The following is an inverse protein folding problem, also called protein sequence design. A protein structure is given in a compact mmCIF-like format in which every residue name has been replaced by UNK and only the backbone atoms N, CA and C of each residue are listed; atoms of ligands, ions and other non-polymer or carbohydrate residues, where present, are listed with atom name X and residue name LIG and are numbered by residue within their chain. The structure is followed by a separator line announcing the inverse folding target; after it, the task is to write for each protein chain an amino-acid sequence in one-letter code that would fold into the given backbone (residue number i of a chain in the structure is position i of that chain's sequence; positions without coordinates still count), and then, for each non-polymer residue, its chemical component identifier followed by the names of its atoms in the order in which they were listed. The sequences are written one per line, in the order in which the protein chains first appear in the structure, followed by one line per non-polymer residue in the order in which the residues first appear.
data_IF_782900013361
#
_entry.id   IF_782900013361
#
_cell.length_a   1.000
_cell.length_b   1.000
_cell.length_c   1.000
_cell.angle_alpha   90.00
_cell.angle_beta   90.00
_cell.angle_gamma   90.00
#
_symmetry.space_group_name_H-M   'P 1'
#
loop_
_entity.id
_entity.type
_entity.pdbx_description
1 polymer ?
#
# COMPACT_ATOMS: atom_id res chain seq x y z
N UNK A 1 -10.12 8.67 -12.57
CA UNK A 1 -10.24 8.54 -13.67
C UNK A 1 -8.71 9.74 -14.63
N UNK A 2 -8.83 11.04 -14.49
CA UNK A 2 -7.92 11.73 -14.19
C UNK A 2 -6.08 11.33 -14.23
N UNK A 3 -6.25 11.35 -12.84
CA UNK A 3 -5.13 10.79 -11.81
C UNK A 3 -4.39 9.47 -12.50
N UNK A 4 -5.43 8.79 -13.15
CA UNK A 4 -4.46 7.28 -13.69
C UNK A 4 -4.71 8.01 -15.65
N UNK A 5 -5.41 8.38 -15.94
CA UNK A 5 -4.86 8.74 -17.25
C UNK A 5 -3.79 9.22 -17.27
N UNK A 6 -3.25 10.46 -16.48
CA UNK A 6 -2.28 11.23 -16.78
C UNK A 6 -1.14 10.33 -16.17
N UNK A 7 -0.97 9.50 -15.48
CA UNK A 7 0.12 8.36 -15.50
C UNK A 7 0.13 7.64 -16.50
N UNK A 8 -0.62 7.48 -17.11
CA UNK A 8 -0.74 6.53 -18.69
C UNK A 8 -0.23 7.36 -19.67
N UNK A 9 -0.59 8.53 -19.76
CA UNK A 9 0.30 9.67 -20.61
C UNK A 9 1.80 10.07 -20.55
N UNK A 10 1.82 9.95 -18.94
CA UNK A 10 3.65 9.63 -18.53
C UNK A 10 4.14 8.43 -19.21
N UNK A 11 3.40 7.05 -18.63
CA UNK A 11 4.06 6.03 -19.39
C UNK A 11 4.24 6.41 -21.06
N UNK A 12 3.33 6.34 -21.85
CA UNK A 12 3.71 6.46 -23.31
C UNK A 12 4.53 7.38 -23.70
N UNK A 13 4.81 8.71 -23.05
CA UNK A 13 6.06 9.47 -22.96
C UNK A 13 7.36 8.99 -22.33
N UNK A 14 7.71 7.65 -22.29
CA UNK A 14 8.44 7.19 -21.94
C UNK A 14 8.62 7.50 -20.23
N UNK A 15 8.12 7.90 -19.32
CA UNK A 15 8.41 8.86 -18.08
C UNK A 15 9.13 7.40 -17.20
N UNK A 16 10.34 7.37 -16.41
CA UNK A 16 10.73 6.77 -15.88
C UNK A 16 10.11 6.90 -14.91
N UNK A 17 9.16 6.09 -14.12
CA UNK A 17 8.98 5.53 -12.97
C UNK A 17 9.74 5.36 -11.78
N UNK A 18 10.28 5.99 -10.65
CA UNK A 18 10.67 5.43 -9.77
C UNK A 18 10.64 5.22 -8.53
N UNK A 19 10.77 4.07 -7.30
CA UNK A 19 10.12 3.48 -6.47
C UNK A 19 10.66 3.35 -5.03
N UNK A 20 12.37 2.79 -5.56
CA UNK A 20 13.12 2.95 -4.55
C UNK A 20 14.17 3.83 -4.59
N UNK A 21 14.38 4.81 -3.58
CA UNK A 21 15.21 6.28 -3.68
C UNK A 21 16.41 5.86 -2.88
N UNK A 22 17.79 6.56 -3.11
CA UNK A 22 19.23 5.26 -2.71
C UNK A 22 19.02 6.89 -1.68
N UNK A 23 18.97 8.39 -1.82
CA UNK A 23 19.33 9.60 0.15
C UNK A 23 17.93 10.12 -1.02
N UNK A 24 18.05 11.22 -0.28
CA UNK A 24 17.58 12.41 -0.33
C UNK A 24 17.43 13.19 -1.46
N UNK A 25 18.57 13.09 -1.99
CA UNK A 25 18.70 14.04 -3.13
C UNK A 25 18.24 13.19 -4.45
N UNK A 26 18.27 12.22 -4.31
CA UNK A 26 17.85 11.18 -5.92
C UNK A 26 15.91 11.60 -5.61
N UNK A 27 15.76 11.75 -4.21
CA UNK A 27 14.18 11.42 -3.94
C UNK A 27 13.55 12.73 -4.47
N UNK A 28 14.18 13.62 -3.56
CA UNK A 28 13.92 15.26 -3.90
C UNK A 28 14.20 15.42 -5.73
N UNK A 29 14.55 15.21 -5.87
CA UNK A 29 14.87 15.10 -7.81
C UNK A 29 13.79 14.57 -8.81
N UNK A 30 13.57 13.40 -8.33
CA UNK A 30 12.83 12.34 -8.69
C UNK A 30 11.02 12.72 -8.71
N UNK A 31 11.14 13.51 -7.02
CA UNK A 31 9.61 14.58 -6.68
C UNK A 31 9.52 15.17 -8.01
N UNK A 32 10.23 16.36 -7.54
CA UNK A 32 10.20 17.32 -8.52
C UNK A 32 9.82 17.52 -10.02
N UNK A 33 10.65 16.31 -10.81
CA UNK A 33 10.43 16.15 -12.36
C UNK A 33 9.28 15.18 -12.02
N UNK A 34 8.62 14.21 -11.40
CA UNK A 34 7.29 13.25 -11.28
C UNK A 34 6.30 15.26 -10.88
N UNK A 35 6.36 15.51 -10.33
CA UNK A 35 5.11 16.56 -9.93
C UNK A 35 4.86 17.59 -11.12
N UNK A 36 6.19 18.09 -11.92
CA UNK A 36 5.84 18.92 -12.81
C UNK A 36 5.44 17.87 -14.44
N UNK A 37 5.86 16.99 -14.19
CA UNK A 37 5.21 16.14 -15.19
C UNK A 37 3.99 15.67 -15.43
N UNK A 38 3.41 15.27 -14.13
CA UNK A 38 2.39 15.10 -13.68
C UNK A 38 1.29 16.20 -13.91
N UNK A 39 1.35 17.40 -13.25
CA UNK A 39 0.68 18.45 -13.82
C UNK A 39 0.62 18.66 -14.76
N UNK A 40 1.53 18.64 -15.94
CA UNK A 40 1.02 19.32 -17.12
C UNK A 40 0.54 18.15 -18.03
N UNK A 41 0.23 16.71 -17.75
CA UNK A 41 -0.52 15.32 -17.99
C UNK A 41 -1.67 15.80 -17.35
N UNK A 42 -1.92 16.22 -16.18
CA UNK A 42 -3.34 16.31 -15.78
C UNK A 42 -4.02 17.33 -16.53
N UNK A 43 -3.33 18.93 -17.04
CA UNK A 43 -3.79 19.74 -17.07
C UNK A 43 -4.05 19.59 -19.01
N UNK A 44 -3.08 19.03 -19.40
CA UNK A 44 -3.44 18.31 -21.09
C UNK A 44 -4.83 17.73 -21.11
N UNK A 45 -4.77 16.49 -20.26
CA UNK A 45 -6.02 15.86 -20.44
C UNK A 45 -7.12 16.85 -19.98
N UNK A 46 -7.22 17.74 -19.03
CA UNK A 46 -8.51 18.50 -18.97
C UNK A 46 -9.26 19.65 -20.16
N UNK A 47 -7.93 20.35 -20.99
CA UNK A 47 -7.88 20.93 -22.28
C UNK A 47 -7.84 20.61 -23.18
N UNK A 48 -7.79 19.07 -23.16
CA UNK A 48 -7.47 18.28 -24.80
C UNK A 48 -8.27 17.59 -25.07
N UNK A 49 -9.68 17.74 -24.74
CA UNK A 49 -10.68 16.87 -25.66
C UNK A 49 -10.52 15.46 -25.34
N UNK A 50 -10.00 14.67 -24.42
CA UNK A 50 -9.46 13.24 -24.36
C UNK A 50 -11.02 12.35 -23.63
N UNK A 51 -10.92 11.56 -24.41
CA UNK A 51 -11.38 10.28 -24.30
C UNK A 51 -11.18 9.30 -22.64
N UNK A 52 -11.66 9.44 -21.90
CA UNK A 52 -11.13 8.16 -20.57
C UNK A 52 -11.72 6.99 -20.76
N UNK A 53 -11.19 5.92 -21.34
CA UNK A 53 -12.44 4.59 -21.08
C UNK A 53 -11.48 3.95 -19.59
N UNK A 54 -12.52 3.19 -18.95
CA UNK A 54 -11.99 2.92 -17.89
C UNK A 54 -12.26 1.33 -17.60
N UNK A 55 -11.95 0.98 -16.50
CA UNK A 55 -12.56 -0.39 -16.23
C UNK A 55 -13.56 -0.93 -15.22
N UNK A 56 -13.77 0.28 -14.63
CA UNK A 56 -15.14 0.72 -13.81
C UNK A 56 -16.36 -0.23 -14.34
N UNK A 57 -16.52 -1.13 -13.31
CA UNK A 57 -17.94 -1.22 -13.61
C UNK A 57 -19.05 -0.93 -12.59
N UNK A 58 -20.01 -0.39 -13.07
CA UNK A 58 -21.20 0.33 -12.69
C UNK A 58 -22.00 0.08 -11.10
N UNK A 59 -22.03 -1.43 -11.29
CA UNK A 59 -22.81 -2.39 -10.37
C UNK A 59 -21.72 -2.78 -8.93
N UNK A 60 -20.72 -2.86 -9.57
CA UNK A 60 -19.24 -2.82 -8.23
C UNK A 60 -19.59 -2.05 -7.74
N UNK A 61 -19.12 -1.22 -8.53
CA UNK A 61 -18.66 0.47 -7.68
C UNK A 61 -20.52 0.96 -6.85
N UNK A 62 -21.56 0.60 -7.32
CA UNK A 62 -22.61 0.94 -6.39
C UNK A 62 -22.42 -0.02 -5.17
N UNK A 63 -22.19 -1.32 -5.28
CA UNK A 63 -22.21 -2.25 -4.38
C UNK A 63 -21.31 -1.78 -3.35
N UNK A 64 -20.04 -1.82 -4.02
CA UNK A 64 -18.94 -1.21 -3.14
C UNK A 64 -19.24 0.35 -2.35
N UNK A 65 -19.29 0.80 -2.76
CA UNK A 65 -20.00 2.54 -2.19
C UNK A 65 -21.07 2.41 -1.22
N UNK A 66 -22.46 1.67 -1.61
CA UNK A 66 -23.34 1.16 -1.03
C UNK A 66 -23.35 0.56 0.88
N UNK A 67 -22.09 -0.93 0.46
CA UNK A 67 -21.45 -1.29 1.59
C UNK A 67 -20.91 -0.63 2.44
N UNK A 68 -19.84 0.41 1.96
CA UNK A 68 -18.90 1.53 2.81
C UNK A 68 -20.02 2.38 3.88
N UNK A 69 -20.99 2.71 2.71
CA UNK A 69 -21.88 3.99 3.88
C UNK A 69 -22.66 3.11 4.63
N UNK A 70 -22.58 1.46 4.36
CA UNK A 70 -24.14 1.18 5.31
C UNK A 70 -23.26 0.49 6.98
N UNK A 71 -22.06 -0.04 6.58
CA UNK A 71 -20.81 -0.50 7.39
C UNK A 71 -20.52 0.80 8.42
N UNK A 72 -20.60 1.72 8.01
CA UNK A 72 -20.20 3.06 8.23
C UNK A 72 -21.36 4.14 8.84
N UNK A 73 -22.69 3.55 8.77
CA UNK A 73 -23.52 4.04 9.52
C UNK A 73 -23.81 4.38 10.69
N UNK A 74 -23.33 3.79 11.54
CA UNK A 74 -23.56 3.62 12.93
C UNK A 74 -22.73 5.21 13.10
N UNK A 75 -21.96 5.21 12.74
CA UNK A 75 -20.85 6.86 13.15
C UNK A 75 -21.12 7.70 12.64
N UNK A 76 -22.01 8.59 13.14
CA UNK A 76 -22.32 9.54 13.19
C UNK A 76 -22.04 11.18 13.42
N UNK A 77 -20.82 11.17 14.04
CA UNK A 77 -19.99 12.28 14.33
C UNK A 77 -19.91 12.91 12.95
N UNK A 78 -20.32 14.39 12.87
CA UNK A 78 -19.28 15.35 11.82
C UNK A 78 -17.98 16.42 12.29
N UNK A 79 -17.73 16.19 11.33
CA UNK A 79 -16.42 17.49 11.56
C UNK A 79 -16.81 18.93 11.23
N UNK A 80 -16.62 20.02 12.06
CA UNK A 80 -17.05 21.35 11.75
C UNK A 80 -17.35 21.70 9.82
N UNK A 81 -16.82 20.90 8.96
CA UNK A 81 -17.00 21.27 7.72
C UNK A 81 -18.12 20.32 6.91
N UNK A 82 -18.97 19.94 8.04
CA UNK A 82 -20.24 19.27 7.55
C UNK A 82 -19.76 17.34 7.25
N UNK A 83 -18.75 17.36 7.19
CA UNK A 83 -18.41 15.68 6.37
C UNK A 83 -18.52 14.70 8.04
N UNK A 84 -18.41 13.57 7.80
CA UNK A 84 -18.37 12.51 8.51
C UNK A 84 -17.05 12.64 9.08
N UNK A 85 -16.80 12.61 10.37
CA UNK A 85 -15.40 12.15 10.87
C UNK A 85 -15.01 10.86 10.66
N UNK A 86 -15.76 10.13 10.66
CA UNK A 86 -15.13 8.71 10.38
C UNK A 86 -15.16 8.39 8.94
N UNK A 87 -14.03 8.29 8.10
CA UNK A 87 -14.69 7.93 6.57
C UNK A 87 -13.63 6.27 6.36
N UNK A 88 -14.12 6.00 5.20
CA UNK A 88 -13.47 4.89 4.62
C UNK A 88 -13.09 4.76 3.01
N UNK A 89 -12.23 4.05 2.41
CA UNK A 89 -11.78 3.83 1.40
C UNK A 89 -11.96 2.45 1.32
N UNK A 90 -11.93 2.05 -0.10
CA UNK A 90 -12.20 0.58 -0.48
C UNK A 90 -11.71 0.26 -2.26
N UNK A 91 -11.18 -1.09 -2.43
CA UNK A 91 -10.83 -1.07 -3.63
C UNK A 91 -10.97 -2.21 -4.35
N UNK A 92 -11.55 -3.14 -5.15
CA UNK A 92 -11.84 -3.64 -5.82
C UNK A 92 -11.28 -4.31 -6.88
N UNK A 93 -10.44 -5.14 -7.47
CA UNK A 93 -9.60 -6.02 -8.18
C UNK A 93 -10.34 -6.94 -9.17
N UNK A 94 -9.97 -7.17 -10.59
CA UNK A 94 -10.75 -8.53 -10.72
C UNK A 94 -9.24 -9.19 -11.09
N UNK A 95 -9.33 -10.31 -10.55
CA UNK A 95 -7.93 -11.22 -10.38
C UNK A 95 -8.15 -11.85 -11.38
N UNK A 96 -8.78 -11.85 -12.47
CA UNK A 96 -8.12 -12.30 -13.90
C UNK A 96 -7.36 -11.39 -14.89
N UNK A 97 -7.99 -10.08 -14.62
CA UNK A 97 -7.46 -9.05 -15.77
C UNK A 97 -6.44 -7.96 -14.62
N UNK A 98 -6.10 -7.98 -13.48
CA UNK A 98 -5.51 -7.49 -12.76
C UNK A 98 -6.05 -5.91 -12.85
N UNK A 99 -7.20 -5.37 -13.05
CA UNK A 99 -7.69 -4.43 -13.32
C UNK A 99 -8.93 -3.52 -12.01
N UNK A 100 -8.74 -2.19 -11.86
CA UNK A 100 -9.56 -2.04 -10.58
C UNK A 100 -10.98 -1.50 -11.16
N UNK A 101 -11.64 -2.60 -10.94
CA UNK A 101 -13.34 -2.32 -11.37
C UNK A 101 -14.02 -1.74 -10.42
N UNK A 102 -13.55 -1.36 -9.27
CA UNK A 102 -14.09 -0.37 -8.47
C UNK A 102 -13.71 0.36 -7.41
N UNK A 103 -13.88 1.54 -6.92
CA UNK A 103 -13.11 2.15 -5.96
C UNK A 103 -14.19 3.65 -5.32
N UNK A 104 -13.81 3.32 -3.81
CA UNK A 104 -14.23 4.27 -3.25
C UNK A 104 -13.13 5.12 -2.31
N UNK A 105 -13.17 6.47 -2.62
CA UNK A 105 -12.84 7.05 -1.51
C UNK A 105 -12.99 7.69 -0.17
N UNK A 106 -14.33 7.98 0.20
CA UNK A 106 -14.82 8.35 0.95
C UNK A 106 -16.36 7.90 0.93
N UNK A 107 -17.16 8.23 2.76
CA UNK A 107 -18.63 8.27 2.47
C UNK A 107 -19.13 9.23 1.78
N UNK A 108 -20.76 8.68 1.54
CA UNK A 108 -21.30 9.38 0.68
C UNK A 108 -20.46 9.97 -0.38
N UNK A 109 -21.52 11.15 -1.63
CA UNK A 109 -21.04 11.60 -2.28
C UNK A 109 -20.51 12.77 -2.53
N UNK A 110 -20.28 13.89 -0.84
CA UNK A 110 -19.91 15.11 -0.96
C UNK A 110 -18.69 15.45 -0.82
N UNK A 111 -17.79 14.07 -0.41
CA UNK A 111 -16.69 14.19 -0.13
C UNK A 111 -15.38 13.80 -1.37
N UNK A 112 -14.97 14.60 -2.53
CA UNK A 112 -13.92 14.25 -3.42
C UNK A 112 -12.76 14.04 -3.31
N UNK A 113 -12.50 14.09 -1.63
CA UNK A 113 -11.09 13.07 -1.36
C UNK A 113 -11.04 11.78 -2.16
N UNK A 114 -10.71 11.50 -2.88
CA UNK A 114 -10.34 10.17 -3.37
C UNK A 114 -8.88 9.55 -1.76
N UNK A 115 -9.62 8.92 -0.84
CA UNK A 115 -8.95 8.19 0.13
C UNK A 115 -7.84 6.87 -0.54
N UNK A 116 -8.62 6.21 -0.87
CA UNK A 116 -7.97 5.06 -1.76
C UNK A 116 -6.55 5.39 -2.59
N UNK A 117 -7.08 6.48 -3.50
CA UNK A 117 -5.30 6.99 -3.95
C UNK A 117 -4.62 8.13 -3.46
N UNK A 118 -5.27 8.84 -2.52
CA UNK A 118 -4.44 9.86 -1.91
C UNK A 118 -4.01 9.95 -0.50
N UNK A 119 -4.59 9.36 0.32
CA UNK A 119 -4.57 8.93 1.68
C UNK A 119 -3.69 7.53 1.84
N UNK A 120 -1.84 8.26 2.29
CA UNK A 120 -1.43 7.14 2.77
C UNK A 120 -1.71 6.61 4.60
N UNK A 121 -1.69 5.46 5.05
CA UNK A 121 -1.83 4.78 6.38
C UNK A 121 -0.84 3.86 6.37
N UNK A 122 -0.23 3.51 7.74
CA UNK A 122 0.48 2.38 8.07
C UNK A 122 -0.51 1.28 7.98
N UNK A 123 -0.18 0.20 7.14
CA UNK A 123 -0.75 -0.81 6.86
C UNK A 123 -0.49 -1.74 7.74
N UNK A 124 0.09 -1.93 8.48
CA UNK A 124 0.32 -2.94 10.16
C UNK A 124 0.83 -3.61 9.65
N UNK A 125 0.16 -5.36 10.26
CA UNK A 125 0.53 -6.21 9.57
C UNK A 125 -0.37 -6.78 8.64
N UNK A 126 -0.90 -6.41 7.65
CA UNK A 126 -1.50 -7.00 6.17
C UNK A 126 0.07 -6.44 5.16
N UNK A 127 1.05 -5.86 5.79
CA UNK A 127 2.15 -5.55 4.82
C UNK A 127 2.83 -7.18 4.66
N UNK A 128 2.61 -8.17 5.48
CA UNK A 128 4.04 -8.67 6.09
C UNK A 128 4.05 -9.59 5.06
N UNK A 129 2.76 -10.13 4.13
CA UNK A 129 2.66 -11.45 2.74
C UNK A 129 3.66 -10.62 1.95
N UNK A 130 4.12 -9.18 1.77
CA UNK A 130 4.17 -8.37 1.00
C UNK A 130 5.76 -8.57 0.73
N UNK A 131 6.34 -8.02 2.27
CA UNK A 131 7.26 -7.48 2.57
C UNK A 131 8.33 -8.64 2.99
N UNK A 132 7.62 -9.48 4.11
CA UNK A 132 8.23 -10.50 4.75
C UNK A 132 8.81 -11.71 4.01
N UNK A 133 7.43 -12.39 3.51
CA UNK A 133 7.43 -13.56 3.36
C UNK A 133 7.26 -14.03 1.52
N UNK A 134 6.80 -13.41 0.40
CA UNK A 134 6.66 -12.98 -0.42
C UNK A 134 8.64 -13.57 -0.71
N UNK A 135 9.17 -12.38 -0.53
CA UNK A 135 10.61 -12.25 -0.88
C UNK A 135 11.23 -13.28 -0.04
N UNK A 136 10.87 -13.69 0.86
CA UNK A 136 11.50 -15.15 1.59
C UNK A 136 11.29 -16.18 1.19
N UNK A 137 10.38 -16.33 0.39
CA UNK A 137 9.58 -17.76 -0.16
C UNK A 137 10.69 -17.49 -1.78
N UNK A 138 10.46 -16.97 -2.62
CA UNK A 138 11.33 -15.99 -3.65
C UNK A 138 12.89 -16.59 -3.70
N UNK A 139 13.85 -16.11 -2.43
CA UNK A 139 15.06 -16.48 -2.23
C UNK A 139 15.28 -18.17 -2.47
N UNK A 140 14.43 -18.99 -1.93
CA UNK A 140 13.97 -20.43 -1.90
C UNK A 140 14.74 -21.17 -0.53
N UNK A 141 14.90 -19.95 0.22
CA UNK A 141 15.31 -19.91 1.88
C UNK A 141 14.44 -20.41 2.54
N UNK A 142 13.43 -19.51 2.45
CA UNK A 142 12.38 -19.62 3.45
C UNK A 142 10.94 -20.53 2.69
N UNK A 143 9.89 -21.44 3.15
CA UNK A 143 8.77 -22.30 2.58
C UNK A 143 7.85 -22.44 3.92
N UNK A 144 6.57 -23.35 3.63
CA UNK A 144 5.74 -22.75 4.45
C UNK A 144 6.13 -23.89 5.56
N UNK A 145 6.68 -24.63 5.19
CA UNK A 145 7.15 -25.79 6.75
C UNK A 145 8.15 -25.51 7.45
N UNK A 146 8.89 -24.49 7.03
CA UNK A 146 9.97 -23.86 7.68
C UNK A 146 9.92 -24.04 9.42
N UNK A 147 10.67 -24.41 9.77
CA UNK A 147 10.93 -24.15 11.44
C UNK A 147 11.45 -22.80 11.71
N UNK A 148 11.02 -22.08 12.26
CA UNK A 148 11.41 -19.98 12.90
C UNK A 148 11.22 -20.29 14.38
N UNK A 149 12.13 -19.63 15.31
CA UNK A 149 11.66 -19.41 16.37
C UNK A 149 11.13 -18.41 16.70
N UNK A 150 9.69 -18.52 17.40
CA UNK A 150 9.69 -17.25 17.91
C UNK A 150 9.85 -16.88 19.27
N UNK A 151 10.75 -16.19 19.13
CA UNK A 151 11.03 -15.69 20.96
C UNK A 151 11.19 -14.09 21.10
N UNK A 152 11.61 -13.54 22.37
CA UNK A 152 11.43 -12.20 22.58
C UNK A 152 12.90 -11.69 21.98
N UNK A 153 13.08 -10.72 21.38
CA UNK A 153 14.42 -10.35 20.73
C UNK A 153 14.43 -8.81 21.55
N UNK A 154 15.78 -8.79 22.14
CA UNK A 154 16.65 -7.82 22.89
C UNK A 154 15.98 -5.97 22.34
N UNK A 155 16.53 -5.98 21.41
CA UNK A 155 15.69 -4.81 20.44
C UNK A 155 14.96 -5.21 19.24
N UNK A 156 13.96 -5.77 19.46
CA UNK A 156 13.11 -6.05 18.57
C UNK A 156 11.72 -5.85 18.56
N UNK A 157 10.31 -6.14 18.12
CA UNK A 157 8.73 -5.97 18.36
C UNK A 157 8.62 -6.98 19.49
N UNK A 158 7.60 -6.81 20.28
CA UNK A 158 6.97 -8.15 20.51
C UNK A 158 5.83 -8.39 19.93
N UNK A 159 5.25 -9.63 20.07
CA UNK A 159 3.81 -10.26 19.64
C UNK A 159 2.97 -9.38 20.32
N UNK A 160 1.95 -9.25 19.49
CA UNK A 160 0.42 -8.96 20.17
C UNK A 160 0.20 -10.12 21.24
N UNK A 161 -0.05 -9.38 22.33
CA UNK A 161 -0.06 -10.03 23.50
C UNK A 161 0.48 -10.42 24.60
N UNK A 162 1.97 -10.34 23.66
CA UNK A 162 3.23 -10.44 24.48
C UNK A 162 3.90 -12.17 24.93
N UNK A 163 2.85 -12.90 24.52
CA UNK A 163 3.60 -14.28 24.35
C UNK A 163 4.25 -14.73 23.30
N UNK A 164 5.13 -15.86 23.32
CA UNK A 164 6.14 -16.54 22.44
C UNK A 164 5.88 -17.99 22.69
N UNK A 165 5.92 -18.45 21.23
CA UNK A 165 5.75 -19.58 20.82
C UNK A 165 6.72 -20.52 20.76
N UNK A 166 8.01 -19.89 21.05
CA UNK A 166 9.23 -21.16 20.12
C UNK A 166 9.07 -21.74 19.36
N UNK A 167 9.85 -22.71 18.69
CA UNK A 167 9.47 -23.32 16.82
C UNK A 167 7.96 -23.47 16.91
N UNK A 168 8.10 -22.44 15.65
CA UNK A 168 6.79 -22.34 15.00
C UNK A 168 7.12 -22.74 13.57
N UNK A 169 6.13 -23.34 12.88
CA UNK A 169 6.33 -23.21 11.16
C UNK A 169 6.28 -21.78 10.63
N UNK A 170 6.93 -21.38 9.49
CA UNK A 170 6.71 -20.36 8.79
C UNK A 170 5.12 -19.88 8.70
N UNK A 171 4.21 -21.40 7.76
CA UNK A 171 2.91 -20.68 7.92
C UNK A 171 2.54 -20.01 9.70
N UNK A 172 2.42 -21.32 10.40
CA UNK A 172 1.65 -20.87 11.71
C UNK A 172 1.87 -19.21 11.96
N UNK A 173 3.49 -18.84 11.66
CA UNK A 173 4.04 -17.63 11.96
C UNK A 173 2.97 -16.13 11.01
N UNK A 174 2.92 -17.17 10.05
CA UNK A 174 2.18 -15.80 9.19
C UNK A 174 0.53 -15.98 9.94
N UNK A 175 -0.11 -16.96 9.91
CA UNK A 175 -1.27 -17.20 10.50
C UNK A 175 -1.47 -16.76 11.74
N UNK A 176 -0.54 -16.66 12.95
CA UNK A 176 -0.90 -15.65 13.85
C UNK A 176 -0.51 -14.41 13.96
N UNK A 177 0.35 -14.00 12.93
CA UNK A 177 0.57 -12.70 12.16
C UNK A 177 1.82 -11.99 13.51
N UNK A 178 2.74 -12.77 14.25
CA UNK A 178 4.05 -13.23 14.52
C UNK A 178 4.91 -11.91 14.39
N UNK A 179 5.06 -11.30 15.18
CA UNK A 179 5.85 -10.00 14.67
C UNK A 179 7.20 -9.96 14.39
N UNK A 180 7.65 -11.12 15.89
CA UNK A 180 9.03 -11.61 15.85
C UNK A 180 9.78 -12.21 14.95
N UNK A 181 8.63 -13.23 14.26
CA UNK A 181 9.13 -14.24 13.01
C UNK A 181 9.18 -13.09 11.98
N UNK A 182 8.07 -12.26 11.37
CA UNK A 182 8.10 -11.06 10.57
C UNK A 182 9.63 -10.52 10.45
N UNK A 183 9.49 -10.01 11.31
CA UNK A 183 11.02 -8.99 11.87
C UNK A 183 12.26 -9.72 11.75
N UNK A 184 12.28 -11.30 12.22
CA UNK A 184 13.38 -12.00 11.61
C UNK A 184 13.50 -12.32 10.15
N UNK A 185 12.19 -12.53 9.54
CA UNK A 185 12.30 -12.95 8.09
C UNK A 185 13.12 -11.88 7.33
N UNK A 186 12.70 -10.65 7.62
CA UNK A 186 12.99 -9.30 6.50
C UNK A 186 14.35 -8.73 7.08
N UNK A 187 14.72 -9.56 8.28
CA UNK A 187 16.25 -8.69 8.37
C UNK A 187 17.50 -10.14 8.38
N UNK A 188 16.70 -11.66 8.25
CA UNK A 188 17.57 -12.66 7.27
C UNK A 188 17.76 -12.35 5.88
N UNK A 189 16.79 -11.94 4.86
CA UNK A 189 16.85 -11.77 3.62
C UNK A 189 17.49 -10.63 3.05
N UNK A 190 17.06 -9.49 4.16
CA UNK A 190 17.52 -8.11 4.06
C UNK A 190 16.44 -6.88 4.18
N UNK A 191 16.59 -6.55 5.00
CA UNK A 191 15.68 -4.96 4.49
C UNK A 191 15.42 -4.28 3.11
N UNK A 192 16.53 -3.85 2.62
CA UNK A 192 16.07 -3.57 1.07
C UNK A 192 15.92 -4.55 0.14
N UNK A 193 15.90 -6.12 0.42
CA UNK A 193 15.37 -6.44 -1.14
C UNK A 193 13.96 -6.88 -0.51
N UNK A 194 13.09 -6.82 0.63
CA UNK A 194 11.95 -6.22 1.10
C UNK A 194 11.73 -5.02 0.29
N UNK A 195 12.07 -4.29 1.06
CA UNK A 195 11.87 -2.76 0.29
C UNK A 195 11.83 -3.27 -1.17
N UNK A 196 12.83 -3.25 -1.89
CA UNK A 196 12.91 -3.42 -3.62
C UNK A 196 11.71 -4.60 -4.31
N UNK A 197 11.18 -5.23 -3.30
CA UNK A 197 10.02 -6.01 -3.52
C UNK A 197 8.60 -5.09 -3.75
N UNK A 198 8.63 -4.69 -2.92
CA UNK A 198 7.91 -3.04 -3.45
C UNK A 198 7.70 -2.41 -4.11
N UNK A 199 8.66 -2.02 -4.38
CA UNK A 199 9.36 -1.17 -5.32
C UNK A 199 9.05 -1.62 -6.91
N UNK A 200 9.12 -2.99 -6.91
CA UNK A 200 8.76 -3.67 -8.44
C UNK A 200 7.41 -4.10 -7.71
N UNK A 201 6.34 -3.90 -6.91
CA UNK A 201 5.24 -4.00 -7.03
C UNK A 201 4.32 -2.35 -7.25
N UNK A 202 5.22 -1.09 -7.53
CA UNK A 202 5.03 -0.01 -8.21
C UNK A 202 4.70 0.80 -6.58
N UNK A 203 4.37 0.15 -5.11
CA UNK A 203 4.59 1.23 -4.19
C UNK A 203 4.73 2.70 -4.22
N UNK A 204 3.86 3.54 -3.81
CA UNK A 204 4.31 4.84 -4.82
C UNK A 204 4.49 5.74 -3.61
N UNK A 205 4.30 5.26 -1.82
CA UNK A 205 5.13 6.28 -1.14
C UNK A 205 5.96 6.05 0.31
N UNK A 206 6.93 5.21 -0.98
CA UNK A 206 8.16 4.83 -0.21
C UNK A 206 9.03 5.98 -0.80
N UNK A 207 9.43 6.09 0.43
CA UNK A 207 11.03 7.32 0.50
C UNK A 207 12.49 6.39 0.73
N UNK A 208 13.53 7.13 0.60
CA UNK A 208 15.06 6.86 1.46
C UNK A 208 15.01 6.83 2.07
N UNK A 209 13.95 7.08 3.53
CA UNK A 209 14.13 7.13 4.76
C UNK A 209 13.64 5.79 5.27
N UNK A 210 13.03 5.01 4.39
CA UNK A 210 12.56 3.28 4.39
C UNK A 210 13.60 2.55 4.48
N UNK A 211 14.61 2.65 3.75
CA UNK A 211 16.15 1.92 3.63
C UNK A 211 16.53 1.13 4.71
N UNK A 212 16.87 -0.07 5.03
CA UNK A 212 17.45 -0.53 6.43
C UNK A 212 16.39 -0.07 7.36
N UNK A 213 14.62 -0.46 7.55
CA UNK A 213 14.61 0.38 8.53
C UNK A 213 13.69 -0.91 8.71
N UNK A 214 14.13 -1.62 9.76
CA UNK A 214 13.19 -3.23 10.17
C UNK A 214 11.59 -3.26 10.67
N UNK A 215 11.61 -2.00 11.05
CA UNK A 215 10.44 -2.07 11.44
C UNK A 215 9.13 -1.76 10.46
N UNK A 216 9.61 -2.03 9.20
CA UNK A 216 8.73 -2.06 7.70
C UNK A 216 8.37 -3.77 8.03
N UNK A 217 8.72 -4.91 8.46
CA UNK A 217 7.97 -5.96 8.51
C UNK A 217 6.74 -5.88 9.64
N UNK A 218 6.94 -4.94 10.17
CA UNK A 218 5.41 -4.73 11.28
C UNK A 218 4.05 -4.12 10.87
N UNK A 219 4.82 -3.02 9.12
CA UNK A 219 4.30 -2.01 8.74
C UNK A 219 4.34 -0.40 9.50
N UNK A 220 5.41 -0.05 9.70
CA UNK A 220 5.81 0.72 10.19
C UNK A 220 6.68 1.64 8.92
N UNK A 221 5.98 2.06 8.42
CA UNK A 221 6.85 3.14 7.02
C UNK A 221 6.80 4.41 7.38
N UNK A 222 7.45 5.00 6.52
CA UNK A 222 7.85 7.20 6.81
C UNK A 222 6.18 7.27 6.75
N UNK A 223 6.16 7.26 5.38
CA UNK A 223 4.37 7.47 4.97
C UNK A 223 3.01 6.99 5.03
N UNK A 224 3.41 5.58 5.22
CA UNK A 224 2.60 4.21 5.16
C UNK A 224 1.97 4.15 3.63
N UNK A 225 1.13 3.52 3.08
CA UNK A 225 0.82 3.00 1.72
C UNK A 225 -0.59 3.09 1.41
N UNK A 226 -0.99 3.43 0.09
CA UNK A 226 -2.17 3.53 0.13
C UNK A 226 -2.97 2.24 -0.27
N UNK A 227 -4.65 2.60 -0.46
CA UNK A 227 -5.08 1.06 -1.04
C UNK A 227 -5.18 0.25 -1.98
N UNK A 228 -4.80 1.55 -2.69
CA UNK A 228 -4.87 1.34 -3.90
C UNK A 228 -2.99 0.63 -4.60
N UNK A 229 -1.94 0.52 -3.59
CA UNK A 229 -1.00 0.26 -3.31
C UNK A 229 -0.54 -1.61 -3.39
#
# INVERSE_FOLDING_TARGET
AIHCAALALMKLDNFQFQYIFKDKSDYDTYMENYQATYTEKADDIRAGGYRIYTTLDQDLQTALQSQLDNVLSPYTELQDNGKYALQGAGVIVDNMTNSVVAVVGGRGTEDVYNRAYLSARQPGSTIKPLIDYAPAFDTGEYYPARLVNDHKWENGPSNSGGSYYGNVSVREALNRSLNTVAWQILTDIGVDYGLNYLGEMEFQKLTYIDNGVPSLSIGGFTNGVRVVD
#
